data_IF_392540501273
#
_entry.id   IF_392540501273
#
_cell.length_a   1.000
_cell.length_b   1.000
_cell.length_c   1.000
_cell.angle_alpha   90.00
_cell.angle_beta   90.00
_cell.angle_gamma   90.00
#
_symmetry.space_group_name_H-M   'P 1'
#
loop_
_entity.id
_entity.type
_entity.pdbx_description
1 polymer ?
#
# COMPACT_ATOMS: atom_id res chain seq x y z
N UNK A 1 -26.31 6.67 64.52
CA UNK A 1 -26.92 5.99 63.28
C UNK A 1 -26.69 7.14 62.16
N UNK A 2 -26.50 7.98 62.18
CA UNK A 2 -26.08 8.52 61.20
C UNK A 2 -24.56 9.01 60.43
N UNK A 3 -23.62 9.06 61.03
CA UNK A 3 -22.30 8.79 60.99
C UNK A 3 -21.89 7.54 60.24
N UNK A 4 -22.20 6.31 60.61
CA UNK A 4 -22.47 4.80 60.82
C UNK A 4 -23.02 5.09 58.73
N UNK A 5 -24.17 5.33 58.95
CA UNK A 5 -24.83 5.22 57.39
C UNK A 5 -24.17 6.27 56.38
N UNK A 6 -23.44 7.22 56.67
CA UNK A 6 -22.68 8.05 56.09
C UNK A 6 -20.86 7.69 55.67
N UNK A 7 -20.67 6.39 56.29
CA UNK A 7 -19.28 6.03 56.02
C UNK A 7 -19.81 4.86 55.35
N UNK A 8 -20.84 4.41 55.14
CA UNK A 8 -21.35 2.97 54.64
C UNK A 8 -21.52 3.66 53.17
N UNK A 9 -22.37 4.38 53.04
CA UNK A 9 -22.86 5.35 51.82
C UNK A 9 -21.27 5.82 51.13
N UNK A 10 -20.45 6.32 51.77
CA UNK A 10 -18.83 6.59 51.00
C UNK A 10 -18.03 5.54 50.67
N UNK A 11 -18.13 4.31 51.59
CA UNK A 11 -17.59 3.30 51.47
C UNK A 11 -18.08 2.42 50.07
N UNK A 12 -19.03 2.46 49.72
CA UNK A 12 -20.58 2.14 48.53
C UNK A 12 -19.69 2.93 46.97
N UNK A 13 -19.84 3.96 47.49
CA UNK A 13 -19.63 4.81 46.03
C UNK A 13 -18.43 4.85 46.03
N UNK A 14 -17.25 4.92 47.07
CA UNK A 14 -15.76 5.02 46.50
C UNK A 14 -15.19 3.01 45.85
N UNK A 15 -15.98 2.11 46.69
CA UNK A 15 -15.83 0.85 45.90
C UNK A 15 -16.54 0.70 44.43
N UNK A 16 -17.99 1.42 44.42
CA UNK A 16 -18.18 1.28 42.82
C UNK A 16 -17.45 1.97 41.97
N UNK A 17 -16.86 3.41 42.46
CA UNK A 17 -16.03 4.32 41.72
C UNK A 17 -14.66 3.50 41.39
N UNK A 18 -13.64 2.88 42.28
CA UNK A 18 -12.97 2.14 41.91
C UNK A 18 -12.66 1.14 40.94
N UNK A 19 -14.05 0.43 41.12
CA UNK A 19 -14.35 -0.73 40.32
C UNK A 19 -14.68 -0.31 38.86
N UNK A 20 -15.61 0.61 38.38
CA UNK A 20 -16.01 1.13 37.28
C UNK A 20 -14.17 1.63 36.69
N UNK A 21 -13.50 2.28 37.30
CA UNK A 21 -11.97 2.62 36.51
C UNK A 21 -11.20 1.62 36.32
N UNK A 22 -11.51 0.67 37.50
CA UNK A 22 -10.23 -0.67 37.61
C UNK A 22 -11.12 -1.52 36.08
N UNK A 23 -12.20 -2.11 35.59
CA UNK A 23 -13.01 -2.65 34.57
C UNK A 23 -12.39 -1.81 33.61
N UNK A 24 -13.60 -0.33 33.88
CA UNK A 24 -12.80 0.03 32.16
C UNK A 24 -11.52 0.64 32.05
N UNK A 25 -10.26 0.40 33.04
CA UNK A 25 -8.98 0.54 32.67
C UNK A 25 -7.96 -0.40 32.04
N UNK A 26 -8.74 -1.91 32.08
CA UNK A 26 -8.30 -3.31 31.42
C UNK A 26 -9.41 -3.83 30.80
N UNK A 27 -10.30 -3.41 30.54
CA UNK A 27 -11.75 -4.23 29.66
C UNK A 27 -12.74 -3.21 28.71
N UNK A 28 -12.44 -3.20 27.78
CA UNK A 28 -12.02 -4.33 26.82
C UNK A 28 -10.67 -3.94 26.14
N UNK A 29 -10.11 -5.54 26.13
CA UNK A 29 -8.43 -5.58 25.52
C UNK A 29 -8.81 -4.85 24.34
N UNK A 30 -8.12 -4.04 23.93
CA UNK A 30 -8.05 -3.22 22.40
C UNK A 30 -7.58 -4.70 21.74
N UNK A 31 -7.44 -5.28 20.36
CA UNK A 31 -7.65 -6.06 19.49
C UNK A 31 -7.47 -5.45 17.90
N UNK A 32 -6.41 -5.06 17.70
CA UNK A 32 -5.46 -4.65 16.74
C UNK A 32 -5.82 -5.48 15.14
N UNK A 33 -6.27 -7.06 15.36
CA UNK A 33 -6.46 -8.00 14.58
C UNK A 33 -6.92 -9.24 15.10
N UNK A 34 -7.94 -9.66 14.25
CA UNK A 34 -8.82 -10.98 15.07
C UNK A 34 -7.75 -11.88 15.24
N UNK A 35 -7.69 -13.18 16.27
CA UNK A 35 -7.09 -13.69 16.29
C UNK A 35 -6.55 -15.30 15.45
N UNK A 36 -7.43 -15.21 14.40
CA UNK A 36 -7.08 -15.68 13.65
C UNK A 36 -6.97 -15.43 11.99
N UNK A 37 -6.58 -14.02 12.25
CA UNK A 37 -5.85 -13.38 11.00
C UNK A 37 -4.35 -12.69 10.72
N UNK A 38 -4.31 -12.77 9.64
CA UNK A 38 -3.32 -11.91 9.45
C UNK A 38 -3.57 -10.71 8.79
N UNK A 39 -1.92 -9.99 8.47
CA UNK A 39 -2.86 -8.58 7.93
C UNK A 39 -1.31 -8.61 6.61
N UNK A 40 -2.06 -8.78 5.09
CA UNK A 40 -1.21 -8.43 4.03
C UNK A 40 -1.26 -6.80 3.81
N UNK A 41 0.38 -6.18 3.86
CA UNK A 41 0.34 -4.25 2.90
C UNK A 41 0.76 -4.88 1.97
N UNK A 42 0.05 -4.19 0.69
CA UNK A 42 0.55 -4.37 -0.54
C UNK A 42 0.94 -2.79 -0.72
N UNK A 43 2.29 -2.10 -1.19
CA UNK A 43 2.85 -0.70 -0.39
C UNK A 43 4.36 -0.45 -1.56
N UNK A 44 4.15 0.14 -2.40
CA UNK A 44 5.20 1.06 -2.85
C UNK A 44 4.96 1.96 -3.52
N UNK A 45 6.09 2.73 -3.81
CA UNK A 45 6.03 3.48 -5.14
C UNK A 45 6.67 3.24 -6.22
N UNK A 46 5.82 3.78 -7.43
CA UNK A 46 6.85 3.38 -8.56
C UNK A 46 6.67 4.41 -9.58
N UNK A 47 7.97 3.92 -10.48
CA UNK A 47 7.73 5.32 -11.50
C UNK A 47 7.52 4.43 -12.60
N UNK A 48 6.47 4.77 -13.46
CA UNK A 48 6.27 4.33 -14.66
C UNK A 48 6.63 5.15 -15.80
N UNK A 49 7.01 4.22 -17.03
CA UNK A 49 7.27 4.36 -18.26
C UNK A 49 6.92 5.57 -19.15
N UNK A 50 7.88 6.09 -19.94
CA UNK A 50 7.15 7.44 -20.22
C UNK A 50 6.05 6.77 -21.28
N UNK A 51 4.80 7.64 -21.40
CA UNK A 51 4.25 7.71 -22.35
C UNK A 51 4.10 7.77 -23.74
N UNK A 52 5.06 7.65 -24.76
CA UNK A 52 5.40 7.77 -25.81
C UNK A 52 7.22 7.75 -25.76
N UNK A 53 7.76 7.12 -27.13
CA UNK A 53 8.93 7.44 -27.65
C UNK A 53 9.49 8.53 -27.67
N UNK A 54 10.97 8.71 -27.72
CA UNK A 54 11.76 9.96 -27.52
C UNK A 54 11.41 9.83 -29.36
N UNK A 55 11.39 11.56 -29.71
CA UNK A 55 11.19 12.02 -31.16
C UNK A 55 12.95 12.83 -31.07
N UNK A 56 13.42 13.02 -32.40
CA UNK A 56 14.49 13.15 -32.80
C UNK A 56 13.94 14.95 -33.58
N UNK A 57 14.44 15.93 -33.63
CA UNK A 57 14.31 16.98 -33.71
C UNK A 57 14.79 16.89 -35.24
N UNK A 58 14.03 17.52 -36.56
CA UNK A 58 14.75 17.86 -37.62
C UNK A 58 15.75 18.90 -37.58
N UNK A 59 16.49 19.36 -38.43
CA UNK A 59 17.84 20.10 -38.93
C UNK A 59 17.09 22.00 -38.72
N UNK A 60 15.97 21.46 -39.78
CA UNK A 60 15.08 22.85 -39.35
C UNK A 60 14.46 23.43 -38.42
N UNK A 61 13.96 22.15 -37.62
CA UNK A 61 13.76 22.63 -36.09
C UNK A 61 14.88 23.14 -35.21
N UNK A 62 15.99 22.79 -35.26
CA UNK A 62 17.01 22.82 -34.37
C UNK A 62 18.04 24.42 -34.58
N UNK A 63 17.64 25.13 -36.51
CA UNK A 63 18.12 25.71 -37.08
C UNK A 63 17.11 26.96 -36.27
N UNK A 64 16.11 26.93 -35.99
CA UNK A 64 15.18 27.84 -34.89
C UNK A 64 15.21 27.83 -33.72
N UNK A 65 15.98 26.76 -32.80
CA UNK A 65 16.68 27.13 -31.66
C UNK A 65 18.00 28.00 -31.69
N UNK A 66 17.62 28.51 -30.59
CA UNK A 66 19.42 29.36 -29.82
C UNK A 66 20.38 28.28 -29.95
N UNK A 67 21.56 28.63 -30.73
CA UNK A 67 22.46 27.82 -30.43
C UNK A 67 23.28 26.98 -29.00
N UNK A 68 22.42 27.17 -28.06
CA UNK A 68 22.77 26.70 -26.51
C UNK A 68 21.68 25.77 -26.43
N UNK A 69 20.48 26.23 -27.19
CA UNK A 69 19.60 25.08 -26.85
C UNK A 69 18.89 24.27 -28.07
N UNK A 70 19.90 23.52 -28.99
CA UNK A 70 19.57 23.19 -29.85
C UNK A 70 19.83 21.05 -29.38
N UNK A 71 18.70 20.82 -28.48
CA UNK A 71 18.78 19.65 -27.87
C UNK A 71 18.22 18.59 -29.47
N UNK A 72 18.62 17.59 -29.84
CA UNK A 72 18.30 16.85 -30.89
C UNK A 72 17.01 15.79 -30.56
N UNK A 73 16.80 15.51 -29.26
CA UNK A 73 16.39 14.74 -28.59
C UNK A 73 15.36 14.61 -28.32
N UNK A 74 14.04 14.79 -28.34
CA UNK A 74 13.05 15.40 -27.39
C UNK A 74 12.09 13.74 -26.67
N UNK A 75 11.92 13.82 -25.39
CA UNK A 75 11.55 12.61 -25.01
C UNK A 75 10.00 13.24 -24.29
N UNK A 76 8.73 12.54 -24.17
CA UNK A 76 7.80 13.16 -23.80
C UNK A 76 7.97 12.97 -22.09
N UNK A 77 7.50 13.90 -21.34
CA UNK A 77 7.40 14.06 -19.88
C UNK A 77 6.22 13.01 -19.09
N UNK A 78 5.18 13.18 -19.23
CA UNK A 78 4.01 12.17 -19.34
C UNK A 78 4.56 10.83 -19.28
N UNK A 79 4.06 9.76 -18.22
CA UNK A 79 4.03 8.81 -17.54
C UNK A 79 2.54 7.74 -18.20
N UNK A 80 3.09 6.77 -17.96
CA UNK A 80 2.10 6.04 -18.59
C UNK A 80 1.48 5.19 -16.91
N UNK A 81 0.25 5.59 -16.70
CA UNK A 81 -0.39 4.22 -15.68
C UNK A 81 0.28 3.23 -15.28
N UNK A 82 0.18 2.92 -13.40
CA UNK A 82 0.61 1.90 -12.84
C UNK A 82 -0.98 1.26 -13.03
N UNK A 83 -0.65 -0.23 -13.81
CA UNK A 83 -1.97 -0.83 -13.02
C UNK A 83 -1.46 -2.07 -12.49
N UNK A 84 -2.38 -2.67 -11.07
CA UNK A 84 -1.57 -3.77 -10.20
C UNK A 84 -2.54 -4.59 -9.96
N UNK A 85 -2.52 -6.23 -10.13
CA UNK A 85 -3.39 -6.93 -9.91
C UNK A 85 -2.97 -7.64 -8.74
N UNK A 86 -3.58 -8.16 -7.46
CA UNK A 86 -3.03 -8.70 -6.48
C UNK A 86 -4.44 -10.27 -6.18
N UNK A 87 -4.05 -11.38 -6.63
CA UNK A 87 -4.37 -12.67 -6.61
C UNK A 87 -4.37 -13.52 -5.51
N UNK A 88 -4.71 -14.04 -4.23
CA UNK A 88 -5.04 -14.94 -3.53
C UNK A 88 -5.05 -16.26 -3.61
N UNK A 89 -4.60 -17.00 -3.47
CA UNK A 89 -5.13 -18.97 -3.44
C UNK A 89 -6.31 -18.96 -5.24
N UNK A 90 -5.68 -17.97 -6.34
CA UNK A 90 -5.94 -17.77 -7.36
C UNK A 90 -7.41 -17.28 -7.90
N UNK A 91 -8.11 -16.51 -6.64
CA UNK A 91 -8.74 -15.17 -6.42
C UNK A 91 -8.63 -14.29 -6.73
N UNK A 92 -8.74 -13.16 -7.70
CA UNK A 92 -8.54 -11.99 -7.23
C UNK A 92 -9.14 -10.90 -6.56
N UNK A 93 -8.13 -10.50 -5.50
CA UNK A 93 -8.31 -9.69 -3.91
C UNK A 93 -8.17 -8.10 -4.62
N UNK A 94 -7.26 -7.92 -5.56
CA UNK A 94 -7.32 -6.24 -5.12
C UNK A 94 -7.06 -6.16 -7.16
N UNK A 95 -7.24 -5.18 -7.76
CA UNK A 95 -7.04 -4.75 -9.25
C UNK A 95 -6.93 -2.95 -8.29
N UNK A 96 -5.89 -2.37 -9.29
CA UNK A 96 -6.08 -0.67 -9.53
C UNK A 96 -5.28 -0.06 -10.51
N UNK A 97 -5.64 0.96 -10.78
CA UNK A 97 -5.16 1.77 -11.92
C UNK A 97 -4.65 2.99 -11.03
N UNK A 98 -3.31 3.73 -11.11
CA UNK A 98 -2.39 4.26 -10.35
C UNK A 98 -2.48 5.23 -11.44
N UNK A 99 -3.01 6.44 -11.25
CA UNK A 99 -2.13 7.25 -12.37
C UNK A 99 -1.18 8.37 -11.97
N UNK A 100 -0.17 8.63 -12.52
CA UNK A 100 1.00 9.75 -12.40
C UNK A 100 0.53 10.62 -11.79
N UNK A 101 1.58 11.31 -10.56
CA UNK A 101 1.36 12.43 -9.27
C UNK A 101 1.97 13.79 -10.82
N UNK A 102 1.54 14.79 -9.98
CA UNK A 102 1.72 15.95 -10.45
C UNK A 102 1.08 16.82 -11.24
N UNK A 103 0.95 17.69 -11.65
CA UNK A 103 0.50 18.57 -12.77
C UNK A 103 0.08 17.98 -14.38
N UNK A 104 1.44 18.06 -14.84
CA UNK A 104 1.86 17.62 -15.97
C UNK A 104 1.98 15.89 -16.08
N UNK A 105 1.79 15.14 -14.57
CA UNK A 105 1.95 13.71 -14.91
C UNK A 105 2.88 12.76 -14.82
N UNK A 106 4.26 13.77 -14.78
CA UNK A 106 5.49 12.87 -15.34
C UNK A 106 6.29 12.22 -13.36
N UNK A 107 5.28 12.92 -12.21
CA UNK A 107 5.79 11.95 -10.99
C UNK A 107 5.26 10.40 -10.89
N UNK A 108 5.84 10.25 -9.96
CA UNK A 108 5.62 8.64 -9.27
C UNK A 108 4.00 8.48 -8.98
N UNK A 109 3.81 7.01 -8.64
CA UNK A 109 2.58 6.62 -8.67
C UNK A 109 3.01 5.52 -7.53
N UNK A 110 1.95 5.22 -6.54
CA UNK A 110 1.99 5.19 -5.45
C UNK A 110 0.65 3.97 -4.79
N UNK A 111 1.06 3.03 -3.99
CA UNK A 111 -0.18 2.33 -3.59
C UNK A 111 0.09 1.95 -2.03
N UNK A 112 -1.07 2.03 -1.47
CA UNK A 112 -0.75 1.51 0.26
C UNK A 112 -2.49 1.06 0.33
N UNK A 113 -2.46 -0.53 0.13
CA UNK A 113 -3.51 -1.19 0.50
C UNK A 113 -3.15 -2.15 1.81
N UNK A 114 -3.93 -2.24 2.30
CA UNK A 114 -4.46 -3.62 3.96
C UNK A 114 -5.12 -4.41 3.71
N UNK A 115 -4.98 -5.64 3.91
CA UNK A 115 -5.99 -6.88 3.75
C UNK A 115 -6.00 -7.70 4.82
N UNK A 116 -7.14 -7.88 5.42
CA UNK A 116 -7.03 -8.91 6.42
C UNK A 116 -7.28 -10.48 5.93
N UNK A 117 -6.17 -11.13 5.59
CA UNK A 117 -6.56 -12.89 5.90
C UNK A 117 -6.51 -13.89 6.65
N UNK A 118 -7.52 -15.11 6.49
CA UNK A 118 -7.12 -15.96 7.25
C UNK A 118 -5.80 -16.56 7.47
N UNK A 119 -5.63 -16.95 8.51
CA UNK A 119 -4.13 -17.28 9.35
C UNK A 119 -3.86 -18.70 8.25
N UNK A 120 -2.71 -19.27 7.45
CA UNK A 120 -2.91 -19.54 7.06
C UNK A 120 -1.82 -20.14 6.48
N UNK A 121 -1.66 -21.36 5.48
CA UNK A 121 -0.81 -20.89 3.92
C UNK A 121 -1.58 -20.49 2.54
N UNK A 122 -1.02 -19.07 2.00
CA UNK A 122 -1.66 -18.70 0.72
C UNK A 122 -0.37 -18.54 -0.36
N UNK A 123 -1.10 -18.65 -1.75
CA UNK A 123 -0.35 -18.30 -2.66
C UNK A 123 -0.68 -16.89 -3.02
N UNK A 124 0.47 -15.87 -2.82
CA UNK A 124 -0.05 -14.65 -3.51
C UNK A 124 0.52 -14.74 -5.09
N UNK A 125 -0.21 -14.03 -6.05
CA UNK A 125 0.35 -13.72 -7.31
C UNK A 125 0.27 -12.23 -7.55
N UNK A 126 0.98 -10.86 -7.46
CA UNK A 126 0.84 -9.88 -8.11
C UNK A 126 1.26 -9.42 -9.68
N UNK A 127 0.79 -9.24 -10.15
CA UNK A 127 1.08 -8.06 -11.19
C UNK A 127 1.33 -6.62 -11.68
N UNK A 128 2.02 -6.17 -12.16
CA UNK A 128 2.64 -4.86 -12.72
C UNK A 128 2.31 -4.39 -13.93
N UNK A 129 1.87 -3.60 -14.73
CA UNK A 129 2.19 -2.89 -15.72
C UNK A 129 2.37 -1.26 -15.74
N UNK A 130 3.40 -1.05 -16.12
CA UNK A 130 3.73 0.21 -16.38
C UNK A 130 4.19 1.03 -17.49
N UNK A 131 3.81 0.21 -18.45
CA UNK A 131 3.76 1.00 -20.13
C UNK A 131 2.50 0.68 -20.63
N UNK A 132 2.39 1.63 -21.86
CA UNK A 132 1.09 1.24 -23.07
C UNK A 132 1.61 -0.08 -24.12
N UNK A 133 0.98 -0.94 -23.14
CA UNK A 133 0.84 -2.71 -23.45
C UNK A 133 -1.02 -2.88 -22.64
N UNK A 134 -1.29 -3.99 -23.51
CA UNK A 134 -2.23 -5.02 -22.52
C UNK A 134 -1.30 -5.61 -21.51
N UNK A 135 -0.26 -5.95 -21.99
CA UNK A 135 0.14 -6.72 -21.11
C UNK A 135 0.99 -6.47 -19.34
N UNK A 136 1.24 -7.36 -18.53
CA UNK A 136 1.48 -7.28 -17.34
C UNK A 136 3.06 -7.64 -17.64
N UNK A 137 4.30 -6.88 -17.30
CA UNK A 137 5.44 -6.63 -17.66
C UNK A 137 6.17 -7.02 -16.09
N UNK A 138 5.86 -7.20 -15.13
CA UNK A 138 6.63 -7.56 -14.22
C UNK A 138 5.01 -8.73 -13.32
N UNK A 139 5.75 -9.83 -12.84
CA UNK A 139 4.68 -10.73 -12.25
C UNK A 139 5.63 -11.18 -11.00
N UNK A 140 4.59 -11.55 -9.76
CA UNK A 140 5.94 -12.18 -8.63
C UNK A 140 4.91 -13.32 -8.01
N UNK A 141 4.99 -14.48 -7.77
CA UNK A 141 4.20 -15.12 -7.04
C UNK A 141 5.06 -15.87 -5.46
N UNK A 142 4.47 -15.85 -4.57
CA UNK A 142 4.67 -15.94 -3.64
C UNK A 142 4.22 -17.26 -2.73
N UNK A 143 4.21 -18.27 -2.40
CA UNK A 143 3.83 -19.16 -1.23
C UNK A 143 4.31 -18.83 0.26
N UNK A 144 3.36 -18.47 1.15
CA UNK A 144 3.53 -17.57 1.75
C UNK A 144 2.94 -18.34 3.22
N UNK A 145 3.26 -18.40 4.35
CA UNK A 145 2.48 -18.73 5.93
C UNK A 145 2.18 -17.60 6.40
N UNK A 146 0.75 -17.27 6.72
CA UNK A 146 0.20 -16.08 7.16
C UNK A 146 0.25 -16.29 8.54
N UNK A 147 0.84 -16.25 9.56
CA UNK A 147 1.11 -16.47 11.08
C UNK A 147 -0.55 -15.68 11.43
N UNK A 148 -0.60 -15.84 12.70
CA UNK A 148 -2.11 -15.08 13.57
C UNK A 148 -1.57 -13.64 13.62
N UNK A 149 -1.91 -12.67 13.25
CA UNK A 149 -1.19 -11.27 14.04
C UNK A 149 -0.11 -10.87 13.31
N UNK A 150 0.22 -11.81 12.20
CA UNK A 150 1.59 -11.48 11.63
C UNK A 150 1.12 -10.40 10.39
N UNK A 151 2.30 -9.26 9.90
CA UNK A 151 1.65 -8.66 9.03
C UNK A 151 2.74 -9.03 7.82
N UNK A 152 2.83 -9.18 6.60
CA UNK A 152 3.02 -9.43 5.38
C UNK A 152 3.12 -8.18 4.93
N UNK A 153 3.75 -7.94 4.01
CA UNK A 153 4.09 -6.60 3.30
C UNK A 153 4.88 -7.49 1.61
N UNK A 154 4.04 -6.99 0.79
CA UNK A 154 4.21 -6.82 -0.73
C UNK A 154 4.97 -5.65 -0.99
N UNK A 155 5.82 -5.48 -1.23
CA UNK A 155 6.89 -4.04 -1.80
C UNK A 155 7.00 -4.25 -2.96
N UNK A 156 7.09 -3.75 -4.30
CA UNK A 156 7.63 -3.69 -5.50
C UNK A 156 8.89 -2.83 -5.90
N UNK A 157 9.96 -3.66 -6.77
CA UNK A 157 11.58 -2.50 -6.88
C UNK A 157 11.82 -3.05 -8.15
N UNK A 158 11.34 -2.40 -9.17
CA UNK A 158 11.36 -2.84 -10.92
C UNK A 158 13.38 -3.48 -10.77
N UNK A 159 14.29 -2.76 -10.09
CA UNK A 159 15.61 -2.67 -10.19
C UNK A 159 16.00 -3.77 -9.36
N UNK A 160 15.31 -4.45 -8.60
CA UNK A 160 15.53 -5.77 -7.59
C UNK A 160 14.98 -7.29 -8.66
N UNK A 161 14.11 -7.02 -9.14
CA UNK A 161 13.49 -8.06 -10.33
C UNK A 161 12.10 -8.39 -9.61
N UNK A 162 11.21 -7.13 -9.52
CA UNK A 162 10.32 -7.18 -9.42
C UNK A 162 9.33 -7.05 -7.83
N UNK A 163 8.36 -7.92 -7.48
CA UNK A 163 7.96 -8.02 -6.51
C UNK A 163 8.53 -8.68 -5.46
N UNK A 164 8.30 -8.06 -3.77
CA UNK A 164 9.30 -8.81 -2.74
C UNK A 164 7.93 -8.62 -1.86
N UNK A 165 8.00 -10.11 -0.98
CA UNK A 165 6.85 -10.38 -0.58
C UNK A 165 7.78 -10.56 0.62
N UNK A 166 7.57 -10.27 1.81
CA UNK A 166 8.38 -9.89 2.98
C UNK A 166 7.39 -10.34 3.97
N UNK A 167 7.45 -11.49 5.20
CA UNK A 167 6.70 -11.67 5.86
C UNK A 167 7.24 -11.50 7.34
#
# INVERSE_FOLDING_TARGET
MAKLLRYLGQAIFYILFVSVIGYFSTYPVYTHLPPDQGLVKLSFIHTAQRKGACRERTDEELAKLAPNMRVRKVCPRERSDVVVELDVDGKPLYHVVLPPSGVTRDGSSAVYRRFQLPAGRHRFTARLKDWESAEFNYTGAADVTLAPGRVMVIDFKAGAGGFLFKS
#
